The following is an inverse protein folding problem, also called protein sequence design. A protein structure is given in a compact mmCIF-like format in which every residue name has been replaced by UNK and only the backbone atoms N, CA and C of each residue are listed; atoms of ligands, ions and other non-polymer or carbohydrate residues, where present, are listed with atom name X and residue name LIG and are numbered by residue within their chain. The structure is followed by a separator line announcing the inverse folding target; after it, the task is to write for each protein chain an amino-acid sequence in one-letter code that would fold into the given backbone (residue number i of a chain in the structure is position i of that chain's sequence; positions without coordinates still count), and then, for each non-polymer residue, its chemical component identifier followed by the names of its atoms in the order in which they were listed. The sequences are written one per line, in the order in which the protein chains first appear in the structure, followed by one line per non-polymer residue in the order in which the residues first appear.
data_IF_264634348971
#
_entry.id   IF_264634348971
#
_cell.length_a   1.000
_cell.length_b   1.000
_cell.length_c   1.000
_cell.angle_alpha   90.00
_cell.angle_beta   90.00
_cell.angle_gamma   90.00
#
_symmetry.space_group_name_H-M   'P 1'
#
loop_
_entity.id
_entity.type
_entity.pdbx_description
1 polymer ?
#
# COMPACT_ATOMS: atom_id res chain seq x y z
N UNK A 1 2.93 3.86 -17.62
CA UNK A 1 1.96 3.16 -16.71
C UNK A 1 0.73 2.89 -17.44
N UNK A 2 0.33 3.13 -18.09
CA UNK A 2 -0.85 2.63 -19.28
C UNK A 2 -1.14 0.62 -19.38
N UNK A 3 -1.59 0.35 -18.19
CA UNK A 3 -1.34 -0.95 -17.97
C UNK A 3 -1.65 -1.58 -16.37
N UNK A 4 -1.72 -1.07 -16.06
CA UNK A 4 -1.87 -1.25 -14.32
C UNK A 4 -3.64 -1.16 -13.97
N UNK A 5 -4.18 -2.26 -13.24
CA UNK A 5 -4.95 -2.07 -12.42
C UNK A 5 -5.19 -0.55 -11.62
N UNK A 6 -6.15 -0.36 -12.04
CA UNK A 6 -6.85 1.20 -11.45
C UNK A 6 -6.49 1.56 -10.33
N UNK A 7 -6.57 0.41 -9.27
CA UNK A 7 -6.33 0.26 -8.12
C UNK A 7 -4.79 0.91 -7.59
N UNK A 8 -4.01 0.57 -8.49
CA UNK A 8 -2.42 0.98 -8.62
C UNK A 8 -1.71 1.97 -9.72
N UNK A 9 -2.51 3.11 -10.22
CA UNK A 9 -2.42 4.11 -11.17
C UNK A 9 -1.26 4.95 -10.32
N UNK A 10 -0.93 6.12 -11.63
CA UNK A 10 0.14 7.41 -11.30
C UNK A 10 -0.91 7.49 -10.02
N UNK A 11 -1.94 7.92 -10.05
CA UNK A 11 -2.39 8.35 -8.70
C UNK A 11 -2.40 7.74 -7.08
N UNK A 12 -2.06 6.69 -6.97
CA UNK A 12 -1.78 6.02 -5.96
C UNK A 12 -0.30 6.72 -5.38
N UNK A 13 0.35 6.86 -6.67
CA UNK A 13 2.08 6.80 -6.65
C UNK A 13 1.82 8.75 -6.14
N UNK A 14 1.82 9.50 -6.21
CA UNK A 14 1.50 11.01 -6.07
C UNK A 14 0.57 10.82 -4.89
N UNK A 15 -0.12 9.81 -4.65
CA UNK A 15 -0.64 10.06 -2.79
C UNK A 15 0.29 9.45 -1.73
N UNK A 16 1.28 8.57 -2.59
CA UNK A 16 1.82 7.79 -1.39
C UNK A 16 3.07 8.80 -1.36
N UNK A 17 3.39 9.96 -2.09
CA UNK A 17 4.60 10.60 -2.53
C UNK A 17 3.75 11.83 -1.48
N UNK A 18 2.95 12.46 -1.33
CA UNK A 18 1.99 13.53 -0.28
C UNK A 18 2.08 12.68 1.02
N UNK A 19 1.62 11.81 1.68
CA UNK A 19 1.47 11.08 2.73
C UNK A 19 2.66 10.95 3.34
N UNK A 20 4.05 10.06 2.41
CA UNK A 20 5.25 10.36 2.89
C UNK A 20 6.48 11.69 3.20
N UNK A 21 5.63 13.06 2.66
CA UNK A 21 6.24 14.08 3.05
C UNK A 21 5.35 14.89 4.14
N UNK A 22 4.17 14.48 4.30
CA UNK A 22 3.71 14.32 5.74
C UNK A 22 4.09 13.72 6.66
N UNK A 23 4.42 12.40 6.41
CA UNK A 23 5.06 11.85 7.31
C UNK A 23 6.52 12.23 8.16
N UNK A 24 7.12 12.44 6.88
CA UNK A 24 8.90 12.69 6.86
C UNK A 24 8.90 14.77 7.83
N UNK A 25 7.74 15.22 7.78
CA UNK A 25 7.61 16.39 8.64
C UNK A 25 7.78 16.56 9.91
N UNK A 26 7.69 15.26 10.13
CA UNK A 26 6.74 15.08 11.77
C UNK A 26 8.88 14.21 12.59
N UNK A 27 9.19 13.76 11.68
CA UNK A 27 10.34 13.15 11.81
C UNK A 27 12.09 13.77 11.59
N UNK A 28 12.44 14.31 12.46
CA UNK A 28 13.48 15.15 11.67
C UNK A 28 14.96 15.06 11.44
N UNK A 29 15.19 13.77 11.44
CA UNK A 29 16.51 13.05 11.20
C UNK A 29 16.01 12.73 9.38
N UNK A 30 15.30 12.52 9.18
CA UNK A 30 14.80 12.17 7.68
C UNK A 30 14.88 13.38 6.70
N UNK A 31 15.87 12.14 5.40
CA UNK A 31 16.26 12.65 4.52
C UNK A 31 15.09 13.34 3.42
N UNK A 32 14.27 14.18 3.76
CA UNK A 32 13.14 14.27 2.50
C UNK A 32 13.02 13.54 1.27
N UNK A 33 15.00 14.44 0.79
CA UNK A 33 15.21 13.96 -0.75
C UNK A 33 15.23 11.99 -1.16
N UNK A 34 15.32 11.46 -0.30
CA UNK A 34 15.70 10.20 0.23
C UNK A 34 13.86 9.96 0.26
N UNK A 35 12.98 9.97 1.17
CA UNK A 35 12.14 9.55 1.20
C UNK A 35 11.39 9.98 -0.13
N UNK A 36 11.17 11.39 -0.43
CA UNK A 36 10.39 11.23 -2.31
C UNK A 36 10.84 10.61 -3.36
N UNK A 37 12.38 10.32 -3.21
CA UNK A 37 12.76 9.37 -4.48
C UNK A 37 12.09 8.49 -4.21
N UNK A 38 12.46 7.45 -3.04
CA UNK A 38 12.19 6.46 -2.93
C UNK A 38 10.12 6.15 -3.06
N UNK A 39 9.70 6.94 -2.51
CA UNK A 39 7.59 7.08 -2.89
C UNK A 39 7.95 6.98 -4.50
N UNK A 40 8.44 8.19 -4.95
CA UNK A 40 7.88 8.26 -6.78
C UNK A 40 8.07 6.31 -7.52
N UNK A 41 9.44 6.32 -7.07
CA UNK A 41 10.18 4.87 -7.25
C UNK A 41 9.25 3.57 -6.90
N UNK A 42 9.25 3.71 -5.69
CA UNK A 42 8.45 2.40 -5.18
C UNK A 42 8.02 0.88 -6.17
N UNK A 43 7.37 1.73 -6.51
CA UNK A 43 6.33 0.61 -7.26
C UNK A 43 6.26 0.76 -9.39
N UNK A 44 7.75 1.04 -9.49
CA UNK A 44 8.36 0.99 -11.00
C UNK A 44 8.06 -0.08 -11.53
N UNK A 45 8.22 -1.47 -10.93
CA UNK A 45 8.19 -2.69 -11.63
C UNK A 45 6.99 -3.47 -11.01
N UNK A 46 5.86 -2.61 -10.79
CA UNK A 46 4.87 -2.97 -10.53
C UNK A 46 3.84 -3.99 -11.66
N UNK A 47 4.08 -3.64 -13.15
CA UNK A 47 3.62 -4.34 -13.98
C UNK A 47 3.62 -5.46 -14.20
N UNK A 48 5.48 -5.57 -13.59
CA UNK A 48 5.73 -6.93 -14.14
C UNK A 48 5.84 -8.28 -12.93
N UNK A 49 5.47 -7.67 -11.90
CA UNK A 49 4.64 -8.32 -11.13
C UNK A 49 2.96 -9.15 -11.35
N UNK A 50 2.56 -8.44 -11.50
CA UNK A 50 1.09 -8.65 -12.47
C UNK A 50 1.22 -9.32 -13.63
N UNK A 51 2.21 -9.36 -15.15
CA UNK A 51 2.83 -10.03 -15.89
C UNK A 51 2.92 -11.44 -15.49
N UNK A 52 3.57 -11.68 -14.17
CA UNK A 52 4.37 -12.65 -13.73
C UNK A 52 3.31 -13.79 -12.63
N UNK A 53 2.16 -12.91 -12.58
CA UNK A 53 1.08 -13.81 -11.78
C UNK A 53 1.51 -13.82 -10.15
N UNK A 54 2.41 -12.70 -9.70
CA UNK A 54 2.92 -12.73 -8.25
C UNK A 54 4.19 -13.45 -8.19
N UNK A 55 4.89 -13.96 -9.35
CA UNK A 55 6.34 -15.14 -9.11
C UNK A 55 7.64 -13.94 -9.12
N UNK A 56 7.67 -12.50 -9.85
CA UNK A 56 8.39 -11.63 -9.48
C UNK A 56 7.90 -10.39 -8.14
N UNK A 57 8.43 -10.77 -6.93
CA UNK A 57 8.73 -9.69 -5.99
C UNK A 57 8.96 -8.13 -6.87
N UNK A 58 7.92 -6.79 -7.19
CA UNK A 58 8.10 -6.17 -7.50
C UNK A 58 8.76 -5.24 -6.80
N UNK A 59 8.91 -5.05 -5.41
CA UNK A 59 9.81 -4.60 -4.43
C UNK A 59 11.33 -4.97 -4.25
N UNK A 60 11.83 -6.14 -4.63
CA UNK A 60 13.04 -6.14 -5.05
C UNK A 60 13.47 -6.31 -6.86
N UNK A 61 12.75 -6.55 -7.41
CA UNK A 61 12.93 -5.76 -9.05
C UNK A 61 13.14 -4.62 -9.14
N UNK A 62 12.10 -3.55 -8.82
CA UNK A 62 12.07 -2.43 -8.41
C UNK A 62 13.41 -1.61 -7.71
N UNK A 63 13.64 -1.97 -6.53
CA UNK A 63 14.89 -1.70 -5.97
C UNK A 63 15.79 -1.41 -6.82
N UNK A 64 16.42 -2.46 -7.64
CA UNK A 64 17.74 -2.70 -8.27
C UNK A 64 17.06 -1.95 -9.91
N UNK A 65 16.29 -1.78 -10.63
CA UNK A 65 15.96 -0.59 -11.66
C UNK A 65 15.79 0.48 -11.18
N UNK A 66 15.32 1.03 -9.84
CA UNK A 66 15.47 2.20 -9.28
C UNK A 66 17.21 3.00 -9.20
N UNK A 67 17.99 1.80 -8.66
CA UNK A 67 19.53 2.25 -8.35
C UNK A 67 20.16 2.21 -9.45
N UNK A 68 19.68 1.41 -10.64
CA UNK A 68 20.45 1.31 -11.93
C UNK A 68 19.86 2.98 -12.84
N UNK A 69 18.98 3.62 -12.56
CA UNK A 69 18.60 4.91 -12.83
C UNK A 69 18.73 6.09 -12.22
N UNK A 70 19.19 5.85 -11.03
CA UNK A 70 19.19 6.62 -10.27
C UNK A 70 21.19 6.74 -10.57
N UNK A 71 21.62 5.73 -10.30
CA UNK A 71 23.41 5.55 -10.68
C UNK A 71 23.66 6.56 -12.59
N UNK A 72 22.26 6.13 -13.30
CA UNK A 72 22.82 6.69 -14.65
C UNK A 72 22.36 7.92 -14.51
N UNK A 73 21.39 8.97 -13.94
CA UNK A 73 21.11 10.05 -13.29
C UNK A 73 22.13 10.84 -13.24
N UNK A 74 22.85 10.30 -12.35
CA UNK A 74 24.42 11.09 -11.67
C UNK A 74 24.26 11.30 -10.08
N UNK A 75 23.27 10.67 -9.77
CA UNK A 75 23.07 10.00 -8.22
C UNK A 75 24.43 9.56 -7.57
N UNK A 76 24.74 10.36 -6.72
CA UNK A 76 25.85 9.50 -5.97
C UNK A 76 25.24 7.72 -5.45
N UNK A 77 26.23 7.37 -5.36
CA UNK A 77 26.07 5.75 -4.86
C UNK A 77 25.47 5.44 -4.01
N UNK A 78 25.79 6.10 -2.70
CA UNK A 78 26.00 6.17 -1.30
C UNK A 78 24.05 6.67 -1.03
N UNK A 79 23.61 7.43 -1.75
CA UNK A 79 22.27 8.27 -1.75
C UNK A 79 21.41 7.08 -2.79
N UNK A 80 21.79 6.59 -3.48
CA UNK A 80 21.31 5.39 -4.52
C UNK A 80 21.21 4.49 -3.88
N UNK A 81 21.62 3.72 -3.28
CA UNK A 81 21.83 2.66 -2.10
C UNK A 81 20.39 2.97 -0.96
N UNK A 82 20.78 3.75 -0.41
CA UNK A 82 20.19 4.64 1.02
C UNK A 82 18.21 4.45 -0.08
N UNK A 83 18.22 5.23 -1.11
CA UNK A 83 16.75 4.95 -1.78
C UNK A 83 16.46 3.54 -1.93
N UNK A 84 16.91 2.35 -3.18
CA UNK A 84 16.89 1.33 -3.06
C UNK A 84 16.68 0.51 -2.27
N UNK A 85 17.53 0.69 -0.90
CA UNK A 85 16.66 -0.02 0.52
C UNK A 85 15.57 0.52 0.90
N UNK A 86 15.02 1.56 0.66
CA UNK A 86 13.62 2.01 1.25
C UNK A 86 12.85 0.98 0.03
N UNK A 87 12.99 0.90 -0.67
CA UNK A 87 12.26 0.34 -2.18
C UNK A 87 12.17 -1.12 -1.67
N UNK A 88 13.27 -1.83 -1.19
CA UNK A 88 13.40 -2.75 -1.10
C UNK A 88 12.33 -3.03 0.32
N UNK A 89 12.43 -2.94 0.79
CA UNK A 89 11.59 -3.13 2.30
C UNK A 89 10.07 -2.58 2.35
N UNK A 90 9.72 -1.83 1.31
CA UNK A 90 8.50 -1.03 1.62
C UNK A 90 7.25 -2.22 1.71
N UNK A 91 7.49 -3.25 1.21
CA UNK A 91 6.27 -4.35 1.56
C UNK A 91 6.87 -5.32 2.78
N UNK A 92 7.45 -5.29 3.55
CA UNK A 92 7.85 -5.95 4.78
C UNK A 92 8.06 -7.67 4.47
N UNK A 93 8.44 -7.79 3.18
CA UNK A 93 7.98 -9.55 2.77
C UNK A 93 9.87 -9.94 2.81
N UNK A 94 9.96 -11.09 3.53
CA UNK A 94 11.19 -12.36 3.28
C UNK A 94 12.11 -11.58 4.63
N UNK A 95 11.58 -11.04 5.73
CA UNK A 95 12.14 -11.16 6.58
C UNK A 95 12.98 -9.42 6.56
N UNK A 96 12.76 -8.51 5.94
CA UNK A 96 13.45 -7.48 5.01
C UNK A 96 12.42 -6.43 6.13
N UNK A 97 12.78 -5.98 7.31
CA UNK A 97 12.41 -5.23 8.22
C UNK A 97 12.96 -3.55 7.90
N UNK A 98 12.30 -2.69 6.98
CA UNK A 98 12.68 -0.84 7.17
C UNK A 98 13.13 -1.10 8.67
N UNK A 99 14.45 -0.92 8.39
CA UNK A 99 15.59 -0.25 9.49
C UNK A 99 15.77 1.27 9.67
N UNK A 100 15.59 1.57 8.30
CA UNK A 100 16.01 3.35 8.77
C UNK A 100 14.92 4.23 8.60
N UNK A 101 14.58 5.41 9.51
CA UNK A 101 13.58 6.31 9.38
C UNK A 101 13.32 6.01 7.72
N UNK A 102 13.79 7.14 6.77
CA UNK A 102 13.14 6.98 5.20
C UNK A 102 12.29 5.47 5.13
N UNK A 103 13.24 4.69 5.64
CA UNK A 103 12.13 3.32 4.91
C UNK A 103 11.15 3.01 5.41
N UNK A 104 10.70 3.27 7.27
CA UNK A 104 9.78 3.28 8.18
C UNK A 104 8.58 4.26 7.69
N UNK A 105 8.72 5.52 6.73
CA UNK A 105 7.96 6.11 6.26
C UNK A 105 7.72 6.08 5.27
N UNK A 106 8.29 5.20 4.18
CA UNK A 106 8.08 4.89 2.67
C UNK A 106 6.90 3.94 3.10
N UNK A 107 7.15 2.78 3.83
CA UNK A 107 6.11 1.79 4.76
C UNK A 107 4.98 2.30 5.09
N UNK A 108 5.01 3.39 5.82
CA UNK A 108 3.79 3.53 6.93
C UNK A 108 2.94 4.29 5.42
N UNK A 109 3.68 4.89 4.76
CA UNK A 109 2.85 5.73 3.44
C UNK A 109 1.95 5.11 2.41
N UNK A 110 3.04 3.97 1.90
CA UNK A 110 1.79 2.98 1.13
C UNK A 110 0.97 2.39 1.68
N UNK A 111 1.30 1.95 2.80
CA UNK A 111 0.14 1.25 4.28
C UNK A 111 -0.99 1.99 4.22
N UNK A 112 -1.04 3.03 4.42
CA UNK A 112 -2.02 4.48 4.50
C UNK A 112 -2.43 4.48 3.43
N UNK A 113 -2.13 4.09 2.31
CA UNK A 113 -2.80 4.27 1.11
C UNK A 113 -4.28 3.52 1.02
N UNK A 114 -3.85 2.23 2.01
CA UNK A 114 -4.59 0.61 1.74
C UNK A 114 -5.84 1.06 2.45
N UNK A 115 -5.98 2.03 3.22
CA UNK A 115 -7.10 2.30 4.59
C UNK A 115 -7.81 3.67 4.30
N UNK A 116 -8.93 3.78 5.51
CA UNK A 116 -9.34 5.00 5.19
C UNK A 116 -10.36 4.80 4.13
N UNK A 117 -10.70 6.38 3.79
CA UNK A 117 -12.15 6.23 2.53
C UNK A 117 -11.04 5.97 1.33
N UNK A 118 -9.66 6.05 1.20
CA UNK A 118 -9.13 5.95 -0.04
C UNK A 118 -9.18 4.03 -0.10
N UNK A 119 -8.62 3.79 1.03
CA UNK A 119 -8.57 1.91 1.01
C UNK A 119 -10.09 1.24 0.76
N UNK A 120 -10.96 1.87 1.33
CA UNK A 120 -12.42 1.59 0.93
C UNK A 120 -12.84 1.52 -0.60
N UNK A 121 -12.04 2.89 -1.39
CA UNK A 121 -12.23 3.12 -2.89
C UNK A 121 -11.70 1.93 -3.37
N UNK A 122 -10.12 1.61 -3.34
CA UNK A 122 -9.50 1.12 -3.90
C UNK A 122 -9.53 -0.61 -3.82
N UNK A 123 -10.34 -0.91 -2.52
CA UNK A 123 -10.98 -2.10 -2.24
C UNK A 123 -12.05 -2.38 -2.86
N UNK A 124 -12.77 -1.87 -3.44
CA UNK A 124 -14.60 -1.84 -4.29
C UNK A 124 -13.72 -1.98 -5.44
N UNK A 125 -12.82 -0.96 -5.83
CA UNK A 125 -12.38 -0.79 -7.71
C UNK A 125 -12.05 -2.03 -7.81
N UNK A 126 -11.10 -2.70 -7.08
CA UNK A 126 -10.42 -4.21 -7.47
C UNK A 126 -11.90 -5.71 -7.20
N UNK A 127 -12.45 -5.18 -6.54
CA UNK A 127 -13.80 -6.11 -6.35
C UNK A 127 -14.17 -5.84 -7.71
N UNK A 128 -14.55 -4.95 -8.41
CA UNK A 128 -15.69 -4.61 -9.39
C UNK A 128 -14.31 -5.29 -10.68
N UNK A 129 -13.01 -5.00 -10.49
CA UNK A 129 -12.48 -5.81 -11.61
C UNK A 129 -12.46 -7.15 -11.42
N UNK A 130 -12.26 -8.03 -10.55
CA UNK A 130 -12.19 -9.40 -10.48
C UNK A 130 -13.64 -10.07 -10.34
N UNK A 131 -14.83 -9.07 -10.37
CA UNK A 131 -16.43 -9.41 -10.88
C UNK A 131 -16.86 -10.33 -9.39
N UNK A 132 -16.42 -9.87 -8.44
CA UNK A 132 -16.98 -9.59 -6.67
C UNK A 132 -18.21 -9.22 -6.51
N UNK A 133 -18.93 -10.04 -6.11
CA UNK A 133 -20.05 -9.59 -5.04
C UNK A 133 -19.79 -7.88 -4.34
N UNK A 134 -20.79 -7.29 -4.38
CA UNK A 134 -20.75 -6.29 -3.08
C UNK A 134 -20.46 -6.56 -2.14
N UNK A 135 -20.91 -7.85 -1.06
CA UNK A 135 -20.91 -7.95 0.03
C UNK A 135 -21.29 -9.24 0.38
N UNK A 136 -20.94 -10.13 1.33
CA UNK A 136 -20.62 -11.60 1.53
C UNK A 136 -20.78 -11.70 2.68
N UNK A 137 -21.52 -11.66 3.46
CA UNK A 137 -21.65 -11.34 5.41
C UNK A 137 -21.59 -13.30 5.90
N UNK A 138 -22.19 -13.96 5.00
CA UNK A 138 -22.40 -15.10 5.52
C UNK A 138 -21.40 -16.33 4.59
N UNK A 139 -20.49 -15.99 4.46
CA UNK A 139 -18.93 -16.80 3.68
C UNK A 139 -18.07 -16.59 5.24
N UNK A 140 -17.68 -18.05 5.08
CA UNK A 140 -16.46 -18.19 5.81
C UNK A 140 -14.95 -17.68 4.93
N UNK A 141 -14.80 -16.45 5.43
CA UNK A 141 -13.80 -15.71 5.05
C UNK A 141 -12.65 -16.40 4.84
N UNK A 142 -12.03 -17.78 5.01
CA UNK A 142 -11.03 -18.53 5.18
C UNK A 142 -11.07 -19.14 4.19
N UNK A 143 -12.37 -20.03 3.48
CA UNK A 143 -12.10 -20.74 2.18
C UNK A 143 -12.48 -19.63 1.19
N UNK A 144 -12.82 -18.51 1.21
CA UNK A 144 -12.96 -17.62 0.34
C UNK A 144 -11.76 -17.42 -0.18
N UNK A 145 -11.80 -17.75 -2.13
CA UNK A 145 -10.75 -17.88 -3.05
C UNK A 145 -10.20 -16.86 -3.45
N UNK A 146 -9.49 -16.08 -3.68
CA UNK A 146 -8.22 -14.72 -3.89
C UNK A 146 -8.88 -15.07 -5.48
N UNK A 147 -9.19 -13.53 -5.72
CA UNK A 147 -9.71 -13.32 -7.22
C UNK A 147 -10.83 -13.62 -7.88
N UNK A 148 -11.35 -13.96 -7.04
CA UNK A 148 -13.02 -15.02 -7.10
C UNK A 148 -14.02 -13.84 -6.64
N UNK A 149 -15.08 -14.79 -7.20
CA UNK A 149 -16.62 -13.81 -7.28
C UNK A 149 -16.65 -13.27 -5.29
N UNK A 150 -16.21 -14.22 -4.77
CA UNK A 150 -16.31 -13.81 -3.21
C UNK A 150 -14.41 -12.90 -2.52
N UNK A 151 -13.92 -12.68 -3.46
CA UNK A 151 -12.84 -11.37 -3.05
C UNK A 151 -13.49 -10.50 -3.31
N UNK A 152 -14.54 -9.81 -2.44
CA UNK A 152 -14.96 -8.56 -1.72
C UNK A 152 -14.09 -7.91 -1.06
N UNK A 153 -14.46 -6.66 -1.07
CA UNK A 153 -13.69 -5.19 -0.57
C UNK A 153 -14.62 -5.60 0.83
N UNK A 154 -15.36 -6.16 1.44
CA UNK A 154 -15.74 -6.41 3.22
C UNK A 154 -14.84 -7.75 3.29
N UNK A 155 -14.67 -9.13 2.41
CA UNK A 155 -13.71 -9.48 2.96
C UNK A 155 -12.11 -9.03 3.09
N UNK A 156 -11.71 -8.52 1.57
CA UNK A 156 -10.61 -7.55 2.13
C UNK A 156 -10.18 -6.91 3.28
N UNK A 157 -11.30 -6.22 4.02
CA UNK A 157 -11.60 -5.73 4.80
C UNK A 157 -10.98 -6.64 6.30
N UNK A 158 -11.76 -7.25 6.27
CA UNK A 158 -11.62 -8.53 7.32
C UNK A 158 -10.82 -9.09 7.64
N UNK A 159 -9.92 -9.73 6.20
CA UNK A 159 -8.97 -10.45 6.35
C UNK A 159 -7.38 -10.23 6.20
N UNK A 160 -7.30 -8.29 5.96
CA UNK A 160 -6.09 -7.70 5.72
C UNK A 160 -6.77 -6.32 6.11
N UNK A 161 -7.11 -5.40 5.93
CA UNK A 161 -7.33 -3.86 6.02
C UNK A 161 -7.46 -3.74 7.27
N UNK A 162 -8.22 -4.25 8.09
CA UNK A 162 -8.55 -3.72 9.65
C UNK A 162 -6.96 -4.10 10.58
N UNK A 163 -6.19 -4.90 9.71
CA UNK A 163 -5.00 -5.07 10.57
C UNK A 163 -3.64 -3.99 10.18
N UNK A 164 -3.78 -3.22 9.21
CA UNK A 164 -3.03 -2.57 9.12
C UNK A 164 -2.19 -1.26 10.15
N UNK A 165 -3.40 -0.93 10.95
CA UNK A 165 -3.43 -0.19 11.68
C UNK A 165 -1.99 -0.61 12.98
N UNK A 166 -2.00 -2.03 13.19
CA UNK A 166 -1.31 -2.47 14.34
C UNK A 166 0.39 -2.43 13.45
N UNK A 167 0.27 -2.18 12.21
CA UNK A 167 1.66 -2.40 11.36
C UNK A 167 2.50 -1.00 11.17
N UNK A 168 1.91 0.04 11.35
CA UNK A 168 2.71 1.48 11.20
C UNK A 168 3.96 1.59 12.84
N UNK A 169 4.62 2.07 11.58
CA UNK A 169 5.89 2.02 12.31
C UNK A 169 6.37 3.62 12.92
N UNK A 170 5.81 4.44 12.36
CA UNK A 170 6.17 5.91 12.60
C UNK A 170 5.16 6.19 13.79
N UNK A 171 5.82 7.23 14.19
CA UNK A 171 4.43 7.89 15.65
C UNK A 171 3.13 8.30 14.64
N UNK A 172 3.65 9.74 13.75
CA UNK A 172 2.60 9.95 12.66
C UNK A 172 1.76 9.08 11.36
N UNK A 173 2.15 8.18 11.21
CA UNK A 173 1.86 6.88 10.68
C UNK A 173 0.39 5.94 11.69
N UNK A 174 1.36 6.13 12.72
CA UNK A 174 0.17 5.42 13.85
C UNK A 174 -1.09 6.53 14.28
N UNK A 175 -0.61 7.67 14.24
CA UNK A 175 -1.94 8.48 14.43
C UNK A 175 -2.91 8.32 13.21
N UNK A 176 -2.61 8.69 12.17
CA UNK A 176 -3.10 8.42 10.76
C UNK A 176 -3.44 7.30 10.70
N UNK A 177 -3.25 6.28 10.81
CA UNK A 177 -4.02 5.02 10.61
C UNK A 177 -4.96 4.87 11.35
N UNK A 178 -4.88 4.90 12.94
CA UNK A 178 -6.00 5.07 13.88
C UNK A 178 -7.34 5.87 13.50
N UNK A 179 -7.11 7.16 13.12
CA UNK A 179 -8.27 8.08 12.72
C UNK A 179 -8.80 7.26 11.16
N UNK A 180 -8.14 7.00 10.26
CA UNK A 180 -8.09 6.03 9.04
C UNK A 180 -8.92 4.38 9.19
N UNK A 181 -8.73 4.14 10.04
CA UNK A 181 -9.19 2.84 10.81
C UNK A 181 -10.67 3.15 11.21
N UNK A 182 -10.70 3.70 12.11
CA UNK A 182 -12.13 4.13 12.61
C UNK A 182 -12.92 4.81 11.74
N UNK A 183 -12.76 5.23 10.78
CA UNK A 183 -13.62 5.31 9.77
C UNK A 183 -14.22 4.20 8.93
N UNK A 184 -12.91 3.43 8.46
CA UNK A 184 -13.21 2.01 8.06
C UNK A 184 -14.22 1.20 8.35
N UNK A 185 -14.10 0.85 9.95
CA UNK A 185 -14.84 0.29 11.14
C UNK A 185 -16.26 0.74 10.96
N UNK A 186 -16.51 2.45 10.99
CA UNK A 186 -17.98 3.37 10.68
C UNK A 186 -18.39 2.30 9.25
N UNK A 187 -17.65 2.34 8.45
CA UNK A 187 -18.19 2.36 6.79
C UNK A 187 -18.71 0.76 6.95
N UNK A 188 -17.71 0.13 7.31
CA UNK A 188 -18.08 -1.19 7.06
C UNK A 188 -19.41 -2.24 7.92
N UNK A 189 -19.53 -1.64 9.33
CA UNK A 189 -20.42 -1.80 10.23
C UNK A 189 -22.36 -0.99 9.81
N UNK A 190 -22.20 0.28 8.72
CA UNK A 190 -22.94 0.58 7.98
C UNK A 190 -23.73 0.11 6.88
N UNK A 191 -22.64 -0.61 6.14
CA UNK A 191 -22.83 -1.56 5.25
C UNK A 191 -23.61 -2.33 5.06
N UNK A 192 -22.99 -3.47 6.17
CA UNK A 192 -23.47 -4.73 6.91
C UNK A 192 -25.50 -4.55 6.99
N UNK A 193 -25.22 -3.36 8.17
CA UNK A 193 -26.34 -3.12 8.06
C UNK A 193 -27.66 -2.76 7.36
N UNK A 194 -26.87 -2.04 6.51
CA UNK A 194 -27.87 -1.66 5.26
C UNK A 194 -28.47 -2.72 4.08
N UNK A 195 -27.26 -3.37 3.89
CA UNK A 195 -27.25 -4.77 3.53
C UNK A 195 -28.27 -6.08 4.14
N UNK A 196 -27.75 -6.04 5.39
CA UNK A 196 -29.19 -7.19 6.22
C UNK A 196 -30.23 -6.20 6.54
N UNK A 197 -30.13 -4.94 6.20
CA UNK A 197 -32.39 -3.96 6.31
C UNK A 197 -32.57 -3.71 7.41
N UNK A 198 -31.28 -3.64 8.25
CA UNK A 198 -31.18 -3.28 9.60
C UNK A 198 -31.08 -1.66 9.61
N UNK A 199 -30.93 -0.94 8.90
CA UNK A 199 -30.97 0.50 8.38
C UNK A 199 -31.68 1.12 7.03
#
# INVERSE_FOLDING_TARGET
MSGLHSSHGWDHVERVVYMAEQIASSEKEANLFIVKAAAILHDIARIDEVDSTGKNCHAERGSRIAYDFLIGSGCGPERAELIRNCILCHRFRNDRSPDTIEAKILYDADKLDSIGAVGIGRAFLFSGEVGARLHNPDIDMTLAEAYGKEDTAYREYLVKLRFIRDKMLTREGKRRAEERHRFMVEFFNRLRDEVSGVL
#
